data_IF_974678509477
#
_entry.id   IF_974678509477
#
_cell.length_a   1.000
_cell.length_b   1.000
_cell.length_c   1.000
_cell.angle_alpha   90.00
_cell.angle_beta   90.00
_cell.angle_gamma   90.00
#
_symmetry.space_group_name_H-M   'P 1'
#
loop_
_entity.id
_entity.type
_entity.pdbx_description
1 polymer ?
#
# COMPACT_ATOMS: atom_id res chain seq x y z
N UNK A 1 21.69 -20.39 -10.07
CA UNK A 1 22.75 -19.31 -11.09
C UNK A 1 21.35 -18.82 -11.74
N UNK A 2 20.63 -17.77 -11.48
CA UNK A 2 19.71 -17.17 -11.79
C UNK A 2 20.20 -16.02 -12.19
N UNK A 3 20.17 -15.78 -13.29
CA UNK A 3 20.91 -14.74 -14.12
C UNK A 3 19.77 -13.53 -14.08
N UNK A 4 19.42 -12.32 -13.62
CA UNK A 4 18.84 -10.75 -13.80
C UNK A 4 19.39 -10.54 -14.83
N UNK A 5 19.32 -10.63 -15.93
CA UNK A 5 19.11 -9.81 -17.40
C UNK A 5 18.98 -8.23 -16.91
N UNK A 6 20.24 -7.29 -16.52
CA UNK A 6 19.91 -5.83 -16.74
C UNK A 6 19.51 -5.41 -17.98
N UNK A 7 18.48 -4.60 -17.90
CA UNK A 7 17.96 -3.51 -19.50
C UNK A 7 19.51 -3.45 -19.99
N UNK A 8 20.43 -3.98 -20.54
CA UNK A 8 20.54 -3.25 -21.89
C UNK A 8 20.99 -4.00 -23.10
N UNK A 9 20.28 -4.74 -24.20
CA UNK A 9 20.23 -5.32 -25.41
C UNK A 9 19.60 -7.13 -25.33
N UNK A 10 19.00 -7.46 -25.96
CA UNK A 10 19.07 -8.45 -26.46
C UNK A 10 17.72 -8.86 -26.81
N UNK A 11 17.30 -9.16 -28.19
CA UNK A 11 15.91 -9.32 -28.76
C UNK A 11 16.47 -10.69 -28.60
N UNK A 12 15.64 -12.15 -28.28
CA UNK A 12 15.73 -13.38 -28.94
C UNK A 12 14.15 -13.88 -28.48
N UNK A 13 13.34 -14.49 -29.24
CA UNK A 13 12.21 -15.47 -29.04
C UNK A 13 12.76 -16.67 -28.46
N UNK A 14 12.71 -16.35 -26.47
CA UNK A 14 12.10 -17.56 -25.95
C UNK A 14 11.06 -18.03 -25.63
N UNK A 15 10.07 -18.83 -25.36
CA UNK A 15 9.13 -19.20 -24.95
C UNK A 15 9.41 -19.54 -23.57
N UNK A 16 9.91 -18.22 -22.27
CA UNK A 16 10.25 -18.90 -21.37
C UNK A 16 8.93 -18.21 -20.59
N UNK A 17 8.61 -18.92 -19.34
CA UNK A 17 7.61 -18.32 -18.54
C UNK A 17 8.24 -17.10 -17.41
N UNK A 18 7.74 -15.82 -18.40
CA UNK A 18 8.48 -14.85 -17.59
C UNK A 18 8.09 -14.72 -16.16
N UNK A 19 8.94 -15.48 -15.04
CA UNK A 19 9.12 -14.61 -13.91
C UNK A 19 9.38 -13.34 -13.88
N UNK A 20 8.32 -12.18 -14.04
CA UNK A 20 8.48 -10.79 -13.57
C UNK A 20 9.47 -11.00 -12.24
N UNK A 21 10.72 -10.85 -12.68
CA UNK A 21 11.67 -9.78 -12.00
C UNK A 21 11.59 -8.64 -12.79
N UNK A 22 10.56 -8.22 -11.74
CA UNK A 22 10.05 -6.45 -11.60
C UNK A 22 11.68 -6.20 -10.86
N UNK A 23 12.57 -5.49 -11.44
CA UNK A 23 13.48 -4.67 -11.04
C UNK A 23 13.26 -3.71 -9.84
N UNK A 24 13.42 -3.59 -8.74
CA UNK A 24 13.00 -2.68 -7.58
C UNK A 24 13.73 -1.08 -7.95
N UNK A 25 12.93 -0.76 -8.83
CA UNK A 25 13.54 0.32 -9.55
C UNK A 25 13.57 2.07 -9.11
N UNK A 26 12.99 1.66 -7.67
CA UNK A 26 12.20 3.03 -6.78
C UNK A 26 12.73 3.97 -5.95
N UNK A 27 14.02 3.14 -5.11
CA UNK A 27 14.75 3.55 -3.84
C UNK A 27 15.70 2.35 -3.23
N UNK A 28 16.80 2.91 -3.79
CA UNK A 28 18.13 2.58 -2.42
C UNK A 28 18.32 3.28 -1.57
N UNK A 29 18.39 3.34 -0.04
CA UNK A 29 18.55 3.39 1.09
C UNK A 29 20.00 3.07 1.47
N UNK A 30 21.13 3.99 1.71
CA UNK A 30 22.52 3.41 2.00
C UNK A 30 21.89 3.59 3.46
N UNK A 31 21.92 2.10 4.70
CA UNK A 31 22.13 2.50 5.69
C UNK A 31 23.95 2.64 5.75
N UNK A 32 24.10 4.40 6.52
CA UNK A 32 25.12 4.54 6.79
C UNK A 32 26.01 4.27 8.67
N UNK A 33 26.47 3.79 9.01
CA UNK A 33 27.27 4.37 10.41
C UNK A 33 26.88 5.44 11.58
N UNK A 34 25.62 5.98 10.49
CA UNK A 34 24.70 7.74 11.55
C UNK A 34 23.61 6.43 11.94
N UNK A 35 23.32 6.45 13.18
CA UNK A 35 22.28 6.01 14.18
C UNK A 35 21.02 6.82 13.29
N UNK A 36 19.83 6.13 13.06
CA UNK A 36 19.19 6.71 12.83
C UNK A 36 18.42 7.11 11.67
N UNK A 37 18.71 6.52 10.42
CA UNK A 37 18.03 7.10 9.18
C UNK A 37 16.50 7.08 9.11
N UNK A 38 15.46 8.25 9.02
CA UNK A 38 14.26 7.92 8.84
C UNK A 38 14.07 7.58 7.56
N UNK A 39 13.23 6.78 7.37
CA UNK A 39 12.62 6.74 5.88
C UNK A 39 11.29 6.61 5.77
N UNK A 40 11.13 7.15 4.47
CA UNK A 40 9.61 7.65 4.49
C UNK A 40 9.19 6.50 3.11
N UNK A 41 8.20 5.65 3.01
CA UNK A 41 7.79 4.49 1.99
C UNK A 41 6.13 4.70 1.48
N UNK A 42 5.70 5.02 0.33
CA UNK A 42 4.36 4.70 0.34
C UNK A 42 4.31 3.10 0.04
N UNK A 43 2.82 2.82 0.99
CA UNK A 43 2.26 1.61 0.51
C UNK A 43 2.23 1.15 -0.84
N UNK A 44 2.50 -0.18 -1.53
CA UNK A 44 2.81 -1.30 -2.17
C UNK A 44 3.98 -0.46 -3.22
N UNK A 45 4.90 0.36 -2.75
CA UNK A 45 6.49 0.84 -3.51
C UNK A 45 7.02 -0.59 -3.19
N UNK A 46 8.61 -0.82 -3.81
CA UNK A 46 9.44 -1.78 -3.99
C UNK A 46 10.54 -0.70 -3.15
N UNK A 47 11.48 -0.84 -2.07
CA UNK A 47 12.35 -0.30 -1.43
C UNK A 47 14.00 -1.20 -1.47
N UNK A 48 15.06 -0.54 -1.56
CA UNK A 48 16.16 -1.25 -1.15
C UNK A 48 17.18 -0.27 -0.31
N UNK A 49 17.05 -1.40 1.20
CA UNK A 49 17.74 -1.04 2.20
C UNK A 49 19.36 -1.90 2.05
N UNK A 50 20.35 -0.72 2.09
CA UNK A 50 21.89 -1.53 1.98
C UNK A 50 22.20 -1.43 3.13
N UNK A 51 23.40 -2.27 3.20
CA UNK A 51 24.13 -2.41 4.66
C UNK A 51 25.76 -2.15 3.87
N UNK A 52 26.34 -1.13 4.50
CA UNK A 52 27.77 -0.86 3.88
C UNK A 52 28.67 -1.04 4.57
N UNK A 53 28.18 -2.26 5.53
CA UNK A 53 29.33 -3.36 6.07
C UNK A 53 29.58 -4.51 5.98
N UNK A 54 30.81 -4.86 5.65
CA UNK A 54 31.10 -5.75 5.10
C UNK A 54 31.48 -7.05 6.03
N UNK A 55 30.80 -7.52 6.95
CA UNK A 55 30.75 -8.52 7.55
C UNK A 55 28.96 -9.40 6.86
N UNK A 56 29.39 -10.90 7.13
CA UNK A 56 27.79 -11.80 7.01
C UNK A 56 26.96 -10.83 7.37
N UNK A 57 25.80 -10.50 6.37
CA UNK A 57 24.91 -9.44 6.38
C UNK A 57 23.74 -10.26 7.03
N UNK A 58 23.53 -10.41 8.09
CA UNK A 58 21.77 -10.61 8.95
C UNK A 58 21.10 -9.33 8.86
N UNK A 59 19.65 -9.44 8.18
CA UNK A 59 19.01 -8.28 8.48
C UNK A 59 18.00 -8.87 9.53
N UNK A 60 17.51 -8.02 10.80
CA UNK A 60 16.29 -8.02 11.26
C UNK A 60 15.53 -6.87 11.09
N UNK A 61 14.46 -7.44 11.67
CA UNK A 61 13.41 -6.10 11.85
C UNK A 61 12.62 -6.34 13.00
N UNK A 62 12.71 -5.44 13.92
CA UNK A 62 12.55 -4.88 15.21
C UNK A 62 12.90 -6.04 16.17
N UNK A 63 13.75 -6.38 15.87
CA UNK A 63 15.05 -7.30 16.65
C UNK A 63 14.68 -8.72 15.67
N UNK A 64 13.79 -9.16 14.85
CA UNK A 64 13.73 -10.73 14.53
C UNK A 64 14.32 -10.81 12.90
N UNK A 65 14.76 -11.63 13.23
CA UNK A 65 16.02 -12.27 11.80
C UNK A 65 14.52 -11.93 10.26
N UNK A 66 15.03 -11.46 9.48
CA UNK A 66 14.72 -11.70 8.17
C UNK A 66 14.37 -12.91 7.67
N UNK A 67 13.81 -13.50 6.86
CA UNK A 67 13.96 -14.40 6.05
C UNK A 67 13.77 -14.04 4.72
N UNK A 68 14.68 -14.95 4.04
CA UNK A 68 14.48 -14.67 2.66
C UNK A 68 13.04 -15.16 1.83
N UNK A 69 12.05 -14.78 1.01
CA UNK A 69 10.38 -15.06 0.40
C UNK A 69 10.22 -13.71 -0.60
N UNK A 70 9.33 -13.98 -1.30
CA UNK A 70 8.98 -13.27 -2.05
C UNK A 70 8.76 -11.76 -2.33
N UNK A 71 8.63 -11.64 -0.23
CA UNK A 71 8.14 -10.48 0.05
C UNK A 71 10.03 -9.64 0.08
N UNK A 72 10.69 -10.42 0.86
CA UNK A 72 12.02 -9.96 1.54
C UNK A 72 12.90 -10.66 0.96
N UNK A 73 13.62 -9.94 -0.10
CA UNK A 73 14.91 -10.86 -0.46
C UNK A 73 16.26 -10.19 -0.24
N UNK A 74 16.65 -10.74 0.16
CA UNK A 74 18.34 -10.61 0.84
C UNK A 74 18.99 -11.27 -0.05
N UNK A 75 20.10 -10.00 -0.57
CA UNK A 75 21.46 -10.36 -0.84
C UNK A 75 22.83 -9.83 -0.10
N UNK A 76 23.50 -11.19 0.09
CA UNK A 76 24.46 -11.27 0.78
C UNK A 76 25.65 -10.75 0.49
N UNK A 77 25.36 -10.66 -0.73
CA UNK A 77 27.13 -10.41 -1.73
C UNK A 77 27.32 -8.82 -2.08
N UNK A 78 25.78 -8.52 -2.21
CA UNK A 78 25.66 -6.81 -1.80
C UNK A 78 25.66 -6.31 -0.40
N UNK A 79 24.95 -7.42 0.39
CA UNK A 79 24.53 -6.64 1.90
C UNK A 79 23.20 -5.75 1.52
N UNK A 80 22.63 -6.14 0.19
CA UNK A 80 21.13 -5.59 0.21
C UNK A 80 19.87 -6.44 0.55
N UNK A 81 19.04 -5.71 1.73
CA UNK A 81 17.63 -6.25 1.73
C UNK A 81 16.59 -5.42 0.29
N UNK A 82 15.76 -6.40 -0.37
CA UNK A 82 14.66 -5.36 -0.98
C UNK A 82 13.36 -5.90 -0.21
N UNK A 83 12.56 -5.28 -0.14
CA UNK A 83 11.16 -5.33 0.24
C UNK A 83 10.44 -4.61 -1.00
N UNK A 84 9.66 -5.96 -1.47
CA UNK A 84 8.39 -5.54 -2.84
C UNK A 84 7.35 -5.34 -1.94
N UNK A 85 6.57 -4.88 -2.91
CA UNK A 85 5.27 -4.17 -2.71
C UNK A 85 4.94 -4.10 -0.86
N UNK A 86 5.68 -3.08 -0.74
CA UNK A 86 5.64 -2.52 0.76
C UNK A 86 4.18 -2.48 1.22
N UNK A 87 4.32 -3.18 2.62
CA UNK A 87 3.04 -3.21 3.44
C UNK A 87 3.05 -2.55 4.41
N UNK A 88 1.95 -2.08 5.07
CA UNK A 88 1.76 -1.25 6.07
C UNK A 88 2.61 -1.69 7.77
N UNK A 89 2.67 -3.06 7.91
CA UNK A 89 3.42 -3.91 8.63
C UNK A 89 5.04 -3.98 8.74
N UNK A 90 5.50 -3.55 7.27
CA UNK A 90 7.16 -3.49 7.22
C UNK A 90 7.25 -2.36 8.06
N UNK A 91 6.77 -1.22 8.81
CA UNK A 91 6.84 0.14 9.40
C UNK A 91 7.49 -0.66 10.41
N UNK A 92 9.27 -0.68 10.76
CA UNK A 92 9.88 -0.77 11.96
C UNK A 92 11.52 -0.58 11.92
N UNK A 93 11.91 -0.61 12.55
CA UNK A 93 13.57 -1.02 13.02
C UNK A 93 14.10 -1.84 12.27
N UNK A 94 15.62 -1.37 11.09
CA UNK A 94 15.77 -2.29 10.25
C UNK A 94 17.30 -2.40 10.66
N UNK A 95 17.67 -3.49 10.91
CA UNK A 95 19.31 -3.32 11.48
C UNK A 95 19.65 -4.16 10.82
N UNK A 96 21.06 -4.15 9.97
CA UNK A 96 21.98 -5.00 9.93
C UNK A 96 23.49 -5.07 9.98
N UNK A 97 24.10 -6.19 10.00
CA UNK A 97 25.41 -6.92 10.88
C UNK A 97 25.16 -6.37 11.92
N UNK A 98 26.96 -5.78 12.43
CA UNK A 98 26.58 -4.79 14.10
C UNK A 98 26.44 -3.86 14.42
N UNK A 99 25.20 -3.61 13.85
CA UNK A 99 24.35 -2.28 14.46
C UNK A 99 24.24 -1.42 13.68
N UNK A 100 23.99 -1.05 12.07
CA UNK A 100 23.19 -0.17 11.20
C UNK A 100 21.46 -0.01 11.58
N UNK A 101 21.24 0.50 11.51
CA UNK A 101 20.15 0.64 11.97
C UNK A 101 19.31 1.78 11.12
N UNK A 102 18.08 1.43 10.27
CA UNK A 102 16.95 2.35 9.68
C UNK A 102 15.45 2.52 10.23
N UNK A 103 15.04 3.48 10.84
CA UNK A 103 13.25 3.57 10.59
C UNK A 103 13.04 3.70 9.76
N UNK A 104 12.14 2.54 8.96
CA UNK A 104 11.38 2.55 7.94
C UNK A 104 9.39 2.90 8.44
N UNK A 105 9.40 3.96 7.96
CA UNK A 105 7.67 4.44 7.97
C UNK A 105 6.88 4.25 6.58
N UNK A 106 6.12 3.42 6.73
CA UNK A 106 5.37 3.13 5.68
C UNK A 106 3.56 4.54 5.90
N UNK A 107 3.57 5.11 4.51
CA UNK A 107 2.84 6.31 4.51
C UNK A 107 1.53 5.26 3.68
N UNK A 108 0.72 5.05 4.99
CA UNK A 108 -0.62 4.59 4.32
C UNK A 108 -1.70 5.58 3.88
N UNK A 109 -2.65 5.79 2.70
CA UNK A 109 -3.28 6.73 1.87
C UNK A 109 -4.11 6.95 2.81
N UNK A 110 -5.06 8.13 3.16
CA UNK A 110 -6.18 8.66 3.37
C UNK A 110 -7.07 8.28 2.68
N UNK A 111 -8.27 8.45 3.01
CA UNK A 111 -9.92 7.93 2.22
C UNK A 111 -10.21 9.53 2.24
N UNK A 112 -10.83 9.24 0.74
CA UNK A 112 -11.18 10.80 0.62
C UNK A 112 -12.79 10.57 0.31
N UNK A 113 -13.81 10.95 0.65
CA UNK A 113 -15.57 10.94 -0.08
C UNK A 113 -16.04 12.23 -0.55
N UNK A 114 -16.22 12.36 -2.03
CA UNK A 114 -16.63 13.39 -2.64
C UNK A 114 -17.81 12.59 -3.37
N UNK A 115 -18.67 13.98 -3.03
CA UNK A 115 -20.23 14.17 -3.42
C UNK A 115 -20.92 15.01 -2.84
N UNK A 116 -22.33 14.90 -3.05
CA UNK A 116 -22.83 15.76 -1.85
C UNK A 116 -24.12 14.95 -1.10
N UNK A 117 -23.87 14.65 0.39
CA UNK A 117 -24.38 13.59 1.49
C UNK A 117 -25.35 14.62 2.11
N UNK A 118 -25.48 16.19 2.14
CA UNK A 118 -25.77 16.91 2.67
C UNK A 118 -27.39 17.64 2.30
N UNK A 119 -28.17 18.17 2.77
CA UNK A 119 -28.93 19.15 2.26
C UNK A 119 -29.52 18.47 1.18
N UNK A 120 -29.50 16.89 0.79
CA UNK A 120 -30.38 16.27 -0.25
C UNK A 120 -32.14 16.74 -0.41
N UNK A 121 -32.59 17.01 -1.28
CA UNK A 121 -33.53 17.11 -1.89
C UNK A 121 -34.60 15.79 -1.82
N UNK A 122 -35.53 15.95 -1.55
CA UNK A 122 -36.53 14.66 -1.66
C UNK A 122 -36.96 14.20 -3.01
N UNK A 123 -36.37 12.87 -3.73
CA UNK A 123 -36.97 12.56 -4.84
C UNK A 123 -35.81 12.92 -6.05
N UNK A 124 -34.64 13.65 -5.29
CA UNK A 124 -33.55 13.78 -6.36
C UNK A 124 -32.62 12.42 -6.33
N UNK A 125 -31.66 12.52 -7.21
CA UNK A 125 -30.86 11.28 -7.05
C UNK A 125 -29.41 12.02 -6.24
N UNK A 126 -28.47 11.05 -5.60
CA UNK A 126 -26.99 11.19 -5.46
C UNK A 126 -25.97 10.53 -5.21
N UNK A 127 -24.78 11.02 -5.76
CA UNK A 127 -24.06 9.78 -6.11
C UNK A 127 -22.70 10.23 -5.06
N UNK A 128 -22.21 9.22 -4.68
CA UNK A 128 -20.95 9.89 -3.89
C UNK A 128 -19.96 8.86 -3.91
N UNK A 129 -18.39 9.33 -3.97
CA UNK A 129 -17.62 8.80 -4.64
C UNK A 129 -16.68 8.23 -3.63
N UNK A 130 -16.08 6.91 -3.34
CA UNK A 130 -15.14 6.76 -2.17
C UNK A 130 -13.46 6.22 -2.76
N UNK A 131 -12.67 7.21 -2.96
CA UNK A 131 -11.54 6.82 -3.26
C UNK A 131 -10.23 7.14 -2.10
N UNK A 132 -9.10 6.39 -2.30
CA UNK A 132 -7.78 6.94 -1.74
C UNK A 132 -6.75 7.64 -2.13
N UNK A 133 -5.90 8.40 -1.40
CA UNK A 133 -5.21 9.36 -2.07
C UNK A 133 -3.56 9.28 -1.18
N UNK A 134 -2.80 8.71 -1.79
CA UNK A 134 -2.63 8.29 -3.08
C UNK A 134 -3.58 6.95 -3.07
N UNK A 135 -3.37 6.47 -4.38
CA UNK A 135 -4.50 5.24 -5.06
C UNK A 135 -3.55 3.88 -4.10
N UNK A 136 -4.27 3.09 -3.27
CA UNK A 136 -3.58 1.73 -3.04
C UNK A 136 -3.62 0.78 -4.18
N UNK A 137 -3.20 0.33 -4.48
CA UNK A 137 -2.81 -1.29 -5.71
C UNK A 137 -3.91 -2.30 -5.25
N UNK A 138 -4.52 -2.67 -6.33
CA UNK A 138 -5.46 -3.72 -6.22
C UNK A 138 -6.12 -3.53 -5.01
N UNK A 139 -6.60 -2.11 -4.65
CA UNK A 139 -7.59 -2.09 -3.61
C UNK A 139 -9.08 -2.50 -4.22
N UNK A 140 -9.60 -2.59 -3.27
CA UNK A 140 -11.24 -3.37 -3.26
C UNK A 140 -12.10 -1.73 -2.17
N UNK A 141 -12.63 -1.43 -2.65
CA UNK A 141 -13.70 -0.34 -2.20
C UNK A 141 -15.10 -0.83 -1.97
N UNK A 142 -15.84 -0.43 -0.91
CA UNK A 142 -17.46 -1.28 -0.67
C UNK A 142 -17.74 -0.19 0.41
N UNK A 143 -19.27 0.22 -0.19
CA UNK A 143 -19.90 1.02 0.93
C UNK A 143 -21.18 -0.05 1.69
N UNK A 144 -20.78 0.52 3.13
CA UNK A 144 -21.80 -0.32 4.12
C UNK A 144 -23.16 0.02 4.93
N UNK A 145 -24.10 -0.27 4.68
CA UNK A 145 -24.47 -1.25 4.33
C UNK A 145 -24.60 -1.23 3.19
N UNK A 146 -24.07 -2.27 1.99
CA UNK A 146 -24.63 -2.01 0.58
C UNK A 146 -26.28 -1.56 0.23
N UNK A 147 -25.88 -0.26 -0.29
CA UNK A 147 -27.19 0.18 -1.15
C UNK A 147 -27.70 -0.93 -1.98
N UNK A 148 -28.96 -0.48 -3.05
CA UNK A 148 -29.62 -1.58 -3.71
C UNK A 148 -28.42 -1.65 -5.26
N UNK A 149 -27.68 -1.04 -5.50
CA UNK A 149 -26.98 -0.72 -6.68
C UNK A 149 -25.43 -0.12 -6.78
N UNK A 150 -24.76 -0.93 -5.80
CA UNK A 150 -23.80 -0.24 -5.62
C UNK A 150 -22.46 -1.69 -6.50
N UNK A 151 -21.94 -1.23 -7.74
CA UNK A 151 -21.15 -2.50 -8.50
C UNK A 151 -19.83 -1.55 -8.39
N UNK A 152 -18.97 -0.59 -7.72
CA UNK A 152 -17.91 0.68 -7.83
C UNK A 152 -18.19 1.18 -6.88
N UNK A 153 -17.00 1.38 -6.21
CA UNK A 153 -16.55 2.74 -5.24
C UNK A 153 -17.76 3.98 -5.07
N UNK A 154 -18.70 3.60 -5.77
CA UNK A 154 -20.23 4.68 -5.66
C UNK A 154 -20.69 5.01 -5.13
N UNK A 155 -21.32 5.26 -3.73
CA UNK A 155 -22.27 4.99 -3.40
C UNK A 155 -23.93 5.65 -3.95
N UNK A 156 -24.89 5.36 -4.87
CA UNK A 156 -25.93 5.90 -5.46
C UNK A 156 -27.17 5.35 -4.44
N UNK A 157 -27.71 7.07 -4.27
CA UNK A 157 -28.77 7.14 -3.85
C UNK A 157 -30.11 7.44 -4.72
N UNK A 158 -30.76 6.27 -5.16
CA UNK A 158 -31.81 7.21 -5.87
C UNK A 158 -33.32 6.15 -5.98
N UNK A 159 -33.83 7.28 -5.86
CA UNK A 159 -34.69 8.57 -5.68
C UNK A 159 -33.89 8.40 -3.85
N UNK A 160 -33.98 10.22 -3.83
CA UNK A 160 -33.71 10.35 -2.38
C UNK A 160 -34.77 10.14 -1.45
N UNK A 161 -35.10 9.81 -0.18
CA UNK A 161 -36.46 9.59 0.63
C UNK A 161 -36.14 9.98 2.35
N UNK A 162 -36.80 10.16 2.66
CA UNK A 162 -37.02 10.69 3.82
C UNK A 162 -36.02 9.77 4.96
N UNK A 163 -36.54 8.67 4.52
CA UNK A 163 -35.99 7.13 5.49
C UNK A 163 -34.01 7.22 6.22
N UNK A 164 -33.65 7.96 4.06
CA UNK A 164 -32.35 8.30 4.38
C UNK A 164 -31.94 9.01 5.23
N UNK A 165 -32.50 10.24 5.46
CA UNK A 165 -32.00 10.82 6.53
C UNK A 165 -31.43 10.39 7.90
N UNK A 166 -30.44 11.20 8.51
CA UNK A 166 -29.68 10.21 9.49
C UNK A 166 -29.03 9.08 9.24
N UNK A 167 -29.17 8.48 7.90
CA UNK A 167 -28.35 7.11 7.68
C UNK A 167 -27.18 7.21 7.46
N UNK A 168 -26.37 6.33 8.26
CA UNK A 168 -24.62 6.38 8.24
C UNK A 168 -24.07 5.55 7.01
N UNK A 169 -23.38 5.57 6.53
CA UNK A 169 -23.10 4.65 5.52
C UNK A 169 -21.34 4.59 5.60
N UNK A 170 -20.81 3.74 5.14
CA UNK A 170 -19.53 3.54 5.55
C UNK A 170 -18.84 2.99 4.34
N UNK A 171 -17.66 4.15 4.01
CA UNK A 171 -16.94 3.01 2.83
C UNK A 171 -15.76 2.45 3.77
N UNK A 172 -15.28 1.30 2.74
CA UNK A 172 -14.08 0.40 3.42
C UNK A 172 -13.20 -0.08 2.31
N UNK A 173 -12.09 0.22 2.47
CA UNK A 173 -11.04 0.01 1.64
C UNK A 173 -10.05 -1.27 2.01
N UNK A 174 -10.23 -2.39 1.57
CA UNK A 174 -9.24 -3.49 1.35
C UNK A 174 -8.36 -3.79 0.58
N UNK A 175 -7.14 -4.47 1.48
CA UNK A 175 -6.37 -4.66 0.32
C UNK A 175 -4.90 -5.57 1.15
N UNK A 176 -4.37 -6.48 0.47
CA UNK A 176 -3.64 -7.30 1.39
C UNK A 176 -2.24 -6.46 1.51
N UNK A 177 -2.14 -5.39 1.00
CA UNK A 177 -1.05 -4.24 1.07
C UNK A 177 -1.39 -3.64 3.02
N UNK A 178 -2.70 -3.58 3.48
CA UNK A 178 -3.03 -3.04 4.44
C UNK A 178 -3.43 -4.37 5.67
N UNK A 179 -2.59 -3.96 6.82
CA UNK A 179 -2.64 -5.10 7.87
C UNK A 179 -4.55 -4.98 8.62
N UNK A 180 -5.19 -3.53 8.44
CA UNK A 180 -6.11 -3.70 8.64
C UNK A 180 -7.20 -2.85 7.55
N UNK A 181 -8.32 -3.07 7.04
CA UNK A 181 -8.73 -2.22 6.06
C UNK A 181 -9.24 -0.83 6.80
N UNK A 182 -8.91 0.12 5.77
CA UNK A 182 -9.31 1.84 5.95
C UNK A 182 -11.01 2.08 5.89
N UNK A 183 -11.50 2.53 7.25
CA UNK A 183 -12.71 3.10 6.89
C UNK A 183 -13.27 4.44 7.23
N UNK A 184 -14.32 4.83 6.38
CA UNK A 184 -14.72 6.52 6.36
C UNK A 184 -15.93 6.26 6.64
N UNK A 185 -16.57 7.16 7.46
CA UNK A 185 -18.20 7.16 7.52
C UNK A 185 -19.13 8.35 7.09
N UNK A 186 -19.75 8.61 6.49
CA UNK A 186 -20.67 9.70 6.24
C UNK A 186 -22.02 9.58 6.35
N UNK A 187 -22.64 10.34 6.77
CA UNK A 187 -24.26 10.90 7.29
C UNK A 187 -25.02 11.21 7.17
N UNK A 188 -26.37 10.66 5.91
CA UNK A 188 -26.68 11.42 5.00
C UNK A 188 -28.01 12.75 5.44
N UNK A 189 -27.95 13.75 5.23
CA UNK A 189 -28.89 14.92 5.41
C UNK A 189 -29.54 15.19 4.20
N UNK A 190 -30.95 14.98 4.60
CA UNK A 190 -32.05 15.12 3.48
C UNK A 190 -33.26 16.42 4.39
N UNK A 191 -33.24 17.42 3.20
CA UNK A 191 -34.17 18.72 3.45
C UNK A 191 -35.70 17.86 3.23
N UNK A 192 -36.55 17.88 4.42
CA UNK A 192 -37.57 17.75 4.96
C UNK A 192 -38.86 18.72 4.18
#
# INVERSE_FOLDING_TARGET
MEYCFSSLLIIILITATLSNCEVCSNRIIPLKQSYNNLTTVLIGECVILHCTLNDTVQWELNGTDISNDTHYNINTTSGTLTIQEVRSNDTGNYTCGSGSISLLIVKVPDINVIGQYTDLTVGSSASINCTTMPSIPNSVIQWHPSSFHTHSNELIIDPVMLFHNKKTFTCVVSSDLLDMDLTESITISVLG
#
